data_IF_404907153549
#
_entry.id   IF_404907153549
#
_cell.length_a   1.000
_cell.length_b   1.000
_cell.length_c   1.000
_cell.angle_alpha   90.00
_cell.angle_beta   90.00
_cell.angle_gamma   90.00
#
_symmetry.space_group_name_H-M   'P 1'
#
loop_
_entity.id
_entity.type
_entity.pdbx_description
1 polymer ?
#
# COMPACT_ATOMS: atom_id res chain seq x y z
N UNK A 1 -12.18 19.10 12.73
CA UNK A 1 -12.30 17.54 12.42
C UNK A 1 -11.66 16.50 12.00
N UNK A 2 -11.48 15.14 12.49
CA UNK A 2 -10.58 13.92 11.97
C UNK A 2 -11.28 13.50 10.85
N UNK A 3 -10.68 13.65 9.57
CA UNK A 3 -11.07 13.03 8.22
C UNK A 3 -11.60 11.61 8.88
N UNK A 4 -12.54 11.07 8.83
CA UNK A 4 -12.95 9.55 8.39
C UNK A 4 -12.39 8.79 7.58
N UNK A 5 -12.01 7.83 7.68
CA UNK A 5 -11.34 6.94 6.11
C UNK A 5 -11.93 5.51 6.27
N UNK A 6 -13.34 5.39 7.44
CA UNK A 6 -14.02 4.29 7.05
C UNK A 6 -14.10 3.59 6.57
N UNK A 7 -13.54 2.07 6.78
CA UNK A 7 -13.28 0.49 5.19
C UNK A 7 -13.12 1.75 3.83
N UNK A 8 -12.51 2.97 3.71
CA UNK A 8 -11.65 3.18 2.73
C UNK A 8 -10.46 2.43 2.46
N UNK A 9 -9.61 1.92 1.17
CA UNK A 9 -8.72 0.84 0.79
C UNK A 9 -7.84 1.50 0.60
N UNK A 10 -6.54 1.43 1.31
CA UNK A 10 -5.50 2.19 0.84
C UNK A 10 -3.91 1.46 1.08
N UNK A 11 -3.45 1.46 -0.31
CA UNK A 11 -1.85 0.79 -0.59
C UNK A 11 -1.23 1.83 -0.92
N UNK A 12 -0.18 1.38 0.33
CA UNK A 12 0.96 2.35 0.78
C UNK A 12 2.13 0.69 0.48
N UNK A 13 3.17 1.61 -0.58
CA UNK A 13 4.65 1.06 -0.88
C UNK A 13 5.04 1.70 0.23
N UNK A 14 6.37 0.62 0.79
CA UNK A 14 7.31 0.87 1.31
C UNK A 14 6.42 1.39 3.23
N UNK A 15 5.42 0.58 3.49
CA UNK A 15 4.38 1.04 4.55
C UNK A 15 5.31 0.46 5.79
N UNK A 16 6.20 -0.35 6.01
CA UNK A 16 6.65 -1.13 7.31
C UNK A 16 7.46 -0.03 8.02
N UNK A 17 7.55 1.00 7.54
CA UNK A 17 8.76 1.60 8.49
C UNK A 17 8.72 3.37 8.32
N UNK A 18 9.17 4.36 8.78
CA UNK A 18 9.39 5.66 8.53
C UNK A 18 8.00 6.38 8.33
N UNK A 19 8.35 7.28 7.14
CA UNK A 19 7.04 7.98 6.72
C UNK A 19 5.80 7.22 6.39
N UNK A 20 6.14 5.90 5.66
CA UNK A 20 5.20 4.67 4.98
C UNK A 20 4.21 4.27 6.29
N UNK A 21 5.03 3.82 7.43
CA UNK A 21 4.56 3.53 8.52
C UNK A 21 3.54 4.49 9.34
N UNK A 22 4.06 5.24 9.45
CA UNK A 22 3.76 6.70 10.17
C UNK A 22 1.86 6.94 9.34
N UNK A 23 2.37 7.05 8.66
CA UNK A 23 0.67 7.21 7.23
C UNK A 23 -0.07 6.11 7.51
N UNK A 24 0.46 4.60 7.45
CA UNK A 24 -0.15 3.50 7.83
C UNK A 24 -0.72 3.31 9.11
N UNK A 25 -0.56 3.83 10.06
CA UNK A 25 -0.77 4.74 11.36
C UNK A 25 -1.96 5.07 11.26
N UNK A 26 -2.07 6.48 11.33
CA UNK A 26 -2.65 7.36 10.63
C UNK A 26 -4.74 7.11 10.27
N UNK A 27 -3.70 6.45 8.97
CA UNK A 27 -4.92 5.67 7.81
C UNK A 27 -6.24 4.61 8.69
N UNK A 28 -5.21 3.47 9.83
CA UNK A 28 -5.89 2.90 10.27
C UNK A 28 -7.02 3.18 11.45
N UNK A 29 -6.06 4.66 12.18
CA UNK A 29 -6.46 5.13 13.46
C UNK A 29 -8.12 5.65 13.17
N UNK A 30 -7.46 5.71 11.63
CA UNK A 30 -9.05 6.38 11.07
C UNK A 30 -10.28 5.77 10.09
N UNK A 31 -10.03 4.36 10.45
CA UNK A 31 -10.86 3.61 10.19
C UNK A 31 -10.31 2.72 8.59
N UNK A 32 -9.36 3.15 7.88
CA UNK A 32 -9.01 2.23 6.79
C UNK A 32 -8.59 1.21 7.09
N UNK A 33 -8.51 0.55 6.12
CA UNK A 33 -7.86 -0.32 5.81
C UNK A 33 -6.87 -0.45 4.87
N UNK A 34 -5.80 -1.18 5.35
CA UNK A 34 -4.46 -0.60 4.58
C UNK A 34 -3.84 -1.86 4.26
N UNK A 35 -3.35 -1.78 2.96
CA UNK A 35 -2.41 -2.72 2.30
C UNK A 35 -1.21 -2.30 2.34
N UNK A 36 -0.07 -3.05 2.80
CA UNK A 36 1.20 -2.25 2.82
C UNK A 36 2.26 -3.50 1.92
N UNK A 37 2.93 -2.70 1.45
CA UNK A 37 4.13 -3.59 0.81
C UNK A 37 5.33 -3.20 1.59
N UNK A 38 6.10 -4.05 1.17
CA UNK A 38 7.70 -3.63 1.92
C UNK A 38 8.94 -5.03 1.91
N UNK A 39 9.78 -4.39 1.54
CA UNK A 39 11.21 -5.68 1.02
C UNK A 39 11.48 -6.14 2.45
N UNK A 40 11.23 -5.41 3.80
CA UNK A 40 11.93 -5.64 4.90
C UNK A 40 11.38 -6.43 5.76
N UNK A 41 10.69 -7.81 5.65
CA UNK A 41 10.07 -8.98 6.33
C UNK A 41 10.55 -8.70 8.01
N UNK A 42 11.16 -8.14 8.70
CA UNK A 42 11.07 -7.72 9.82
C UNK A 42 10.20 -7.13 10.02
N UNK A 43 10.20 -5.61 9.76
CA UNK A 43 9.61 -4.67 9.97
C UNK A 43 8.15 -4.80 9.56
N UNK A 44 7.58 -5.78 8.17
CA UNK A 44 6.23 -6.23 8.43
C UNK A 44 5.70 -6.80 9.38
N UNK A 45 6.67 -7.75 9.97
CA UNK A 45 6.21 -8.68 11.02
C UNK A 45 5.80 -8.13 12.34
N UNK A 46 6.71 -6.82 12.72
CA UNK A 46 6.50 -6.33 13.84
C UNK A 46 5.51 -4.91 13.51
N UNK A 47 5.24 -4.94 12.57
CA UNK A 47 3.95 -3.81 12.32
C UNK A 47 2.56 -4.57 12.07
N UNK A 48 3.01 -5.87 12.19
CA UNK A 48 1.32 -7.13 12.11
C UNK A 48 0.85 -7.02 13.31
N UNK A 49 1.80 -7.19 14.61
CA UNK A 49 1.86 -7.30 15.60
C UNK A 49 0.99 -6.17 16.08
N UNK A 50 1.00 -4.78 15.96
CA UNK A 50 0.51 -3.15 16.48
C UNK A 50 -0.66 -3.35 16.93
N UNK A 51 -0.95 -2.59 17.83
CA UNK A 51 -2.52 -2.82 18.16
C UNK A 51 -3.42 -1.88 17.65
N UNK A 52 -3.11 -1.07 16.35
CA UNK A 52 -4.16 -0.59 15.21
C UNK A 52 -4.32 -1.31 14.43
N UNK A 53 -4.54 -2.76 14.60
CA UNK A 53 -4.42 -3.76 13.35
C UNK A 53 -5.15 -4.35 14.16
N UNK A 54 -6.93 -4.56 13.63
CA UNK A 54 -7.68 -4.88 13.78
C UNK A 54 -8.21 -5.53 12.56
N UNK A 55 -7.45 -6.10 12.23
CA UNK A 55 -7.96 -7.10 11.23
C UNK A 55 -8.33 -6.80 9.79
N UNK A 56 -7.73 -4.39 9.56
CA UNK A 56 -7.66 -3.85 8.96
C UNK A 56 -6.31 -3.42 7.93
N UNK A 57 -5.25 -4.37 8.74
CA UNK A 57 -3.51 -4.18 7.66
C UNK A 57 -3.64 -5.67 7.31
N UNK A 58 -3.16 -5.24 6.25
CA UNK A 58 -2.37 -6.41 5.56
C UNK A 58 -1.14 -5.91 4.96
N UNK A 59 -0.18 -7.27 5.19
CA UNK A 59 0.90 -7.36 4.77
C UNK A 59 2.17 -7.81 3.88
N UNK A 60 2.49 -7.55 3.11
CA UNK A 60 2.98 -8.32 1.73
C UNK A 60 4.71 -7.79 1.87
N UNK A 61 5.46 -9.22 1.65
CA UNK A 61 6.86 -8.92 1.12
C UNK A 61 6.85 -8.49 -0.36
N UNK A 62 7.48 -7.39 -0.75
CA UNK A 62 7.51 -6.90 -1.74
C UNK A 62 8.39 -6.33 -2.00
N UNK A 63 9.53 -6.43 -3.39
CA UNK A 63 10.19 -5.31 -3.65
C UNK A 63 9.83 -4.50 -4.58
N UNK A 64 9.18 -3.20 -4.73
CA UNK A 64 8.51 -2.64 -5.46
C UNK A 64 9.81 -1.97 -6.75
N UNK A 65 10.51 -1.73 -6.90
CA UNK A 65 11.38 -2.11 -7.67
C UNK A 65 11.40 -3.55 -8.70
N UNK A 66 11.15 -4.13 -8.23
CA UNK A 66 10.57 -5.97 -9.29
C UNK A 66 9.43 -6.04 -9.84
N UNK A 67 9.10 -5.81 -11.19
CA UNK A 67 7.77 -5.84 -11.74
C UNK A 67 7.35 -6.81 -11.26
N UNK A 68 7.51 -8.16 -11.24
CA UNK A 68 7.03 -9.37 -11.00
C UNK A 68 6.30 -9.64 -9.54
N UNK A 69 7.05 -8.72 -9.01
CA UNK A 69 6.59 -9.07 -7.56
C UNK A 69 5.55 -7.55 -6.77
N UNK A 70 5.91 -6.84 -7.94
CA UNK A 70 4.45 -5.42 -7.82
C UNK A 70 3.65 -6.10 -8.30
N UNK A 71 3.29 -6.58 -9.76
CA UNK A 71 2.11 -7.16 -10.05
C UNK A 71 1.36 -8.68 -8.73
N UNK A 72 2.29 -9.40 -8.40
CA UNK A 72 1.52 -10.06 -7.63
C UNK A 72 0.92 -9.67 -6.37
N UNK A 73 1.65 -8.53 -6.19
CA UNK A 73 1.05 -8.50 -4.78
C UNK A 73 -0.23 -7.24 -5.32
N UNK A 74 -0.26 -6.77 -6.47
CA UNK A 74 -1.97 -6.16 -6.77
C UNK A 74 -2.96 -7.23 -6.99
N UNK A 75 -2.26 -8.31 -7.58
CA UNK A 75 -2.91 -9.43 -7.66
C UNK A 75 -3.47 -9.85 -6.21
N UNK A 76 -2.55 -9.94 -5.36
CA UNK A 76 -3.14 -10.74 -3.97
C UNK A 76 -4.20 -9.60 -3.69
N UNK A 77 -4.22 -8.05 -3.67
CA UNK A 77 -4.52 -7.35 -3.53
C UNK A 77 -6.03 -7.00 -3.90
N UNK A 78 -6.12 -7.50 -5.04
CA UNK A 78 -6.97 -7.58 -5.97
C UNK A 78 -8.42 -8.87 -5.43
N UNK A 79 -7.76 -9.83 -4.79
CA UNK A 79 -8.14 -10.82 -3.86
C UNK A 79 -9.56 -10.37 -2.91
N UNK A 80 -8.57 -9.49 -2.32
CA UNK A 80 -9.39 -9.07 -1.50
C UNK A 80 -10.39 -7.51 -1.18
N UNK A 81 -10.34 -7.06 -2.18
CA UNK A 81 -11.05 -6.31 -2.54
C UNK A 81 -10.61 -5.46 -3.94
N UNK A 82 -12.03 -4.99 -4.47
CA UNK A 82 -12.26 -4.81 -5.92
C UNK A 82 -11.73 -3.37 -5.87
N UNK A 83 -11.94 -2.64 -5.32
CA UNK A 83 -11.50 -1.36 -5.21
C UNK A 83 -10.29 -0.23 -4.29
N UNK A 84 -9.83 0.18 -4.61
CA UNK A 84 -8.84 0.37 -4.07
C UNK A 84 -9.18 2.10 -4.16
N UNK A 85 -9.08 3.09 -3.30
CA UNK A 85 -9.27 4.52 -2.65
C UNK A 85 -8.10 5.20 -2.78
N UNK A 86 -7.15 4.34 -2.19
CA UNK A 86 -6.09 5.66 -2.16
C UNK A 86 -4.69 4.99 -2.87
N UNK A 87 -3.68 4.95 -3.05
CA UNK A 87 -2.32 5.04 -3.49
C UNK A 87 -1.50 5.49 -3.16
N UNK A 88 -0.67 5.33 -2.11
CA UNK A 88 0.28 6.04 -1.47
C UNK A 88 1.65 5.71 -1.87
N UNK A 89 2.48 5.86 -2.85
CA UNK A 89 3.48 5.30 -3.21
C UNK A 89 5.00 6.14 -1.96
N UNK A 90 5.24 5.41 -1.39
CA UNK A 90 6.47 5.72 -0.40
C UNK A 90 7.65 5.14 -0.74
N UNK A 91 7.76 4.51 -1.90
CA UNK A 91 8.92 4.00 -2.23
C UNK A 91 9.86 5.19 -2.66
N UNK A 92 10.84 5.57 -1.76
CA UNK A 92 11.23 6.89 -1.26
C UNK A 92 12.26 6.48 -2.81
N UNK A 93 12.32 6.44 -3.65
CA UNK A 93 13.06 6.11 -4.76
C UNK A 93 13.74 7.08 -4.91
N UNK A 94 14.78 7.69 -3.96
CA UNK A 94 16.05 8.16 -4.85
C UNK A 94 16.27 7.20 -6.12
N UNK A 95 15.93 6.29 -6.13
CA UNK A 95 15.95 5.24 -7.16
C UNK A 95 15.30 5.81 -8.40
N UNK A 96 15.47 5.02 -9.19
CA UNK A 96 15.27 5.60 -10.73
C UNK A 96 13.45 5.74 -10.48
N UNK A 97 12.89 6.90 -10.48
CA UNK A 97 11.71 7.40 -10.82
C UNK A 97 11.40 6.16 -11.98
N UNK A 98 12.58 6.32 -12.82
CA UNK A 98 12.05 6.01 -14.11
C UNK A 98 11.73 4.44 -14.09
N UNK A 99 11.93 3.26 -13.18
CA UNK A 99 11.77 2.68 -13.04
C UNK A 99 10.37 1.99 -12.45
N UNK A 100 10.13 2.82 -11.57
CA UNK A 100 8.45 3.15 -11.20
C UNK A 100 7.84 3.61 -12.00
N UNK A 101 8.13 3.74 -13.02
CA UNK A 101 7.31 4.33 -14.27
C UNK A 101 7.06 3.11 -15.22
N UNK A 102 8.05 2.63 -15.09
CA UNK A 102 7.95 1.38 -16.04
C UNK A 102 7.18 0.06 -15.49
N UNK A 103 7.27 0.20 -14.44
CA UNK A 103 6.78 -1.02 -13.19
C UNK A 103 5.12 -1.20 -13.98
N UNK A 104 5.19 -2.29 -14.55
CA UNK A 104 4.08 -2.54 -15.99
C UNK A 104 3.06 -1.59 -15.65
N UNK A 105 2.92 -1.03 -16.90
CA UNK A 105 2.48 0.30 -17.24
C UNK A 105 0.64 0.06 -16.87
N UNK A 106 0.09 -1.13 -17.04
CA UNK A 106 -0.82 -1.54 -16.71
C UNK A 106 -1.70 -1.84 -15.68
N UNK A 107 -0.49 -2.23 -14.75
CA UNK A 107 -0.71 -2.18 -13.40
C UNK A 107 -1.03 -0.90 -12.69
N UNK A 108 -0.38 0.31 -12.97
CA UNK A 108 0.14 1.27 -12.64
C UNK A 108 -0.86 1.97 -13.10
N UNK A 109 -1.62 2.15 -14.77
CA UNK A 109 -2.83 2.75 -14.95
C UNK A 109 -3.85 2.20 -14.36
N UNK A 110 -3.96 1.02 -14.11
CA UNK A 110 -5.34 0.51 -13.35
C UNK A 110 -5.31 1.11 -12.26
N UNK A 111 -4.69 1.14 -10.98
CA UNK A 111 -4.21 1.31 -10.09
C UNK A 111 -4.72 3.05 -9.78
N UNK A 112 -4.28 3.56 -11.30
CA UNK A 112 -4.74 5.32 -11.47
C UNK A 112 -5.65 5.13 -11.72
N UNK A 113 -6.42 4.28 -12.30
CA UNK A 113 -7.73 4.30 -12.76
C UNK A 113 -8.86 4.42 -11.80
N UNK A 114 -8.29 2.88 -11.13
CA UNK A 114 -9.28 3.01 -9.70
C UNK A 114 -9.20 4.62 -8.75
N UNK A 115 -8.01 4.78 -8.28
CA UNK A 115 -7.93 6.19 -7.93
C UNK A 115 -8.59 7.36 -8.02
N UNK A 116 -8.37 7.45 -9.78
CA UNK A 116 -8.95 8.57 -9.65
C UNK A 116 -10.81 8.48 -10.48
N UNK A 117 -11.04 7.13 -10.58
CA UNK A 117 -12.28 7.25 -10.72
C UNK A 117 -13.36 7.43 -8.95
N UNK A 118 -12.83 6.77 -8.36
CA UNK A 118 -13.09 6.80 -6.57
C UNK A 118 -13.18 7.80 -6.13
N UNK A 119 -12.53 8.76 -6.80
CA UNK A 119 -13.17 9.97 -6.13
C UNK A 119 -13.76 11.03 -6.99
#
# INVERSE_FOLDING_TARGET
MPLSLNNKKIIISAGASGIGWTTAKICLSRGAIVYICDIDAKSLKKVQKHPLNKKKLFTYECDASDEYEVSDFFNQVSKKTKKIDALINNVGVAGPTGNIEKLSSDDWEQTLKINVISH
#
